data_IF_370966445486
#
_entry.id   IF_370966445486
#
_cell.length_a   1.000
_cell.length_b   1.000
_cell.length_c   1.000
_cell.angle_alpha   90.00
_cell.angle_beta   90.00
_cell.angle_gamma   90.00
#
_symmetry.space_group_name_H-M   'P 1'
#
loop_
_entity.id
_entity.type
_entity.pdbx_description
1 polymer ?
#
# COMPACT_ATOMS: atom_id res chain seq x y z
N UNK A 1 -16.17 0.39 5.50
CA UNK A 1 -14.29 0.40 5.85
C UNK A 1 -13.35 1.25 5.48
N UNK A 2 -13.18 1.09 3.82
CA UNK A 2 -12.12 1.79 3.35
C UNK A 2 -12.59 3.63 3.66
N UNK A 3 -14.06 3.48 3.51
CA UNK A 3 -14.77 4.76 3.76
C UNK A 3 -14.48 5.59 5.01
N UNK A 4 -14.11 4.78 6.18
CA UNK A 4 -13.82 4.65 7.65
C UNK A 4 -12.52 5.17 7.85
N UNK A 5 -11.45 5.16 6.86
CA UNK A 5 -10.38 5.10 6.88
C UNK A 5 -10.01 6.69 5.61
N UNK A 6 -11.01 6.95 4.89
CA UNK A 6 -10.69 8.20 3.95
C UNK A 6 -11.44 9.52 5.10
N UNK A 7 -10.38 10.36 4.54
CA UNK A 7 -10.00 12.16 5.42
C UNK A 7 -9.54 12.28 6.21
N UNK A 8 -8.00 11.44 6.24
CA UNK A 8 -7.38 11.63 7.55
C UNK A 8 -7.80 10.81 8.90
N UNK A 9 -8.70 10.30 8.41
CA UNK A 9 -9.28 9.37 10.37
C UNK A 9 -8.71 8.27 10.48
N UNK A 10 -7.65 8.44 11.40
CA UNK A 10 -6.88 7.46 12.42
C UNK A 10 -7.75 6.55 13.27
N UNK A 11 -7.86 5.42 13.08
CA UNK A 11 -9.19 4.66 13.88
C UNK A 11 -8.25 2.94 14.42
N UNK A 12 -9.14 2.65 15.07
CA UNK A 12 -8.29 1.28 15.72
C UNK A 12 -9.08 0.06 15.17
N UNK A 13 -8.98 -1.19 15.37
CA UNK A 13 -9.30 -2.27 14.77
C UNK A 13 -11.12 -2.19 15.87
N UNK A 14 -10.74 -2.03 17.08
CA UNK A 14 -11.34 -2.10 17.99
C UNK A 14 -12.88 -0.92 17.18
N UNK A 15 -12.61 0.30 17.13
CA UNK A 15 -13.24 0.97 17.02
C UNK A 15 -14.50 0.96 15.47
N UNK A 16 -13.20 0.31 14.36
CA UNK A 16 -13.82 -0.31 13.27
C UNK A 16 -14.80 -1.27 13.55
N UNK A 17 -14.73 -2.43 14.47
CA UNK A 17 -15.08 -3.25 14.57
C UNK A 17 -16.52 -2.94 15.37
N UNK A 18 -16.97 -2.05 16.52
CA UNK A 18 -17.47 -1.59 16.47
C UNK A 18 -18.77 -0.59 15.83
N UNK A 19 -18.48 0.28 14.99
CA UNK A 19 -18.83 1.45 13.54
C UNK A 19 -19.35 0.40 12.83
N UNK A 20 -18.92 -0.23 12.48
CA UNK A 20 -19.18 -1.28 11.38
C UNK A 20 -20.11 -2.53 11.62
N UNK A 21 -20.84 -2.66 13.37
CA UNK A 21 -21.29 -3.84 13.92
C UNK A 21 -20.19 -5.20 13.20
N UNK A 22 -19.08 -5.05 13.09
CA UNK A 22 -18.60 -6.24 12.61
C UNK A 22 -17.55 -7.09 13.88
N UNK A 23 -18.13 -8.41 13.72
CA UNK A 23 -16.30 -8.77 14.37
C UNK A 23 -15.40 -8.89 14.22
N UNK A 24 -14.91 -8.83 15.13
CA UNK A 24 -13.09 -7.79 15.17
C UNK A 24 -12.25 -8.45 14.22
N UNK A 25 -12.41 -10.24 14.54
CA UNK A 25 -11.44 -11.12 13.29
C UNK A 25 -11.75 -11.12 11.87
N UNK A 26 -13.30 -10.45 11.73
CA UNK A 26 -13.26 -10.31 10.62
C UNK A 26 -12.94 -8.76 9.66
N UNK A 27 -12.59 -7.72 10.76
CA UNK A 27 -11.96 -6.52 10.51
C UNK A 27 -10.78 -6.31 10.08
N UNK A 28 -9.96 -7.27 11.42
CA UNK A 28 -8.54 -8.01 11.57
C UNK A 28 -8.26 -8.44 9.78
N UNK A 29 -9.26 -9.74 9.36
CA UNK A 29 -8.81 -10.19 8.47
C UNK A 29 -9.18 -9.00 6.53
N UNK A 30 -9.96 -8.21 7.46
CA UNK A 30 -9.95 -7.53 6.22
C UNK A 30 -8.20 -6.28 6.11
N UNK A 31 -8.20 -5.70 7.27
CA UNK A 31 -6.91 -5.23 7.19
C UNK A 31 -5.52 -5.83 7.05
N UNK A 32 -5.66 -6.93 6.98
CA UNK A 32 -4.71 -8.32 6.81
C UNK A 32 -4.00 -7.98 5.42
N UNK A 33 -5.12 -8.26 4.83
CA UNK A 33 -5.32 -8.10 3.39
C UNK A 33 -4.96 -6.83 2.72
N UNK A 34 -5.57 -5.45 3.44
CA UNK A 34 -5.45 -4.28 2.73
C UNK A 34 -3.98 -3.40 3.56
N UNK A 35 -3.59 -3.98 4.18
CA UNK A 35 -1.65 -3.82 4.82
C UNK A 35 -1.23 -4.71 3.89
N UNK A 36 -1.08 -5.84 3.74
CA UNK A 36 -0.59 -6.67 2.41
C UNK A 36 -0.48 -6.26 0.88
N UNK A 37 -1.53 -5.62 0.89
CA UNK A 37 -1.70 -4.63 -0.89
C UNK A 37 -0.99 -3.56 -0.81
N UNK A 38 -0.56 -2.81 0.50
CA UNK A 38 0.09 -1.85 0.22
C UNK A 38 -1.01 -0.09 0.19
N UNK A 39 -2.02 -1.03 0.38
CA UNK A 39 -2.84 0.84 1.03
C UNK A 39 -3.18 0.95 2.48
N UNK A 40 -2.85 0.27 3.47
CA UNK A 40 -2.68 0.66 4.57
C UNK A 40 -1.02 0.94 5.28
N UNK A 41 -1.02 0.96 6.20
CA UNK A 41 0.29 0.70 7.31
C UNK A 41 -0.58 1.30 8.28
N UNK A 42 0.30 0.71 9.53
CA UNK A 42 0.07 0.64 11.36
C UNK A 42 1.22 1.66 11.59
N UNK A 43 0.46 2.38 12.58
CA UNK A 43 2.05 2.75 13.39
C UNK A 43 0.74 3.45 14.85
N UNK A 44 1.87 2.71 15.83
CA UNK A 44 1.15 2.84 17.48
C UNK A 44 -0.26 2.41 17.26
N UNK A 45 -0.56 1.21 16.97
CA UNK A 45 -1.76 0.36 16.74
C UNK A 45 -2.75 0.71 16.25
N UNK A 46 -2.70 2.11 15.63
CA UNK A 46 -3.38 3.06 14.65
C UNK A 46 -3.46 2.72 13.46
N UNK A 47 -4.31 2.53 12.89
CA UNK A 47 -4.49 2.15 11.26
C UNK A 47 -4.30 3.65 10.47
N UNK A 48 -3.77 3.82 9.10
CA UNK A 48 -3.85 5.03 8.50
C UNK A 48 -4.12 3.84 7.06
N UNK A 49 -4.82 4.77 6.41
CA UNK A 49 -5.02 4.97 4.51
C UNK A 49 -3.79 5.51 4.29
N UNK A 50 -2.86 4.78 3.28
CA UNK A 50 -1.52 5.36 2.49
C UNK A 50 -2.23 6.79 1.38
N UNK A 51 -1.38 7.60 1.69
CA UNK A 51 -1.74 8.93 1.26
C UNK A 51 -3.04 10.01 1.65
N UNK A 52 -3.74 9.49 2.63
CA UNK A 52 -4.54 9.95 3.53
C UNK A 52 -6.42 9.43 2.34
N UNK A 53 -6.27 8.79 1.23
CA UNK A 53 -7.37 8.72 0.76
C UNK A 53 -7.34 7.59 -0.51
N UNK A 54 -8.43 6.60 -1.00
CA UNK A 54 -7.79 5.49 -1.89
C UNK A 54 -6.92 5.60 -3.32
N UNK A 55 -7.59 6.94 -3.76
CA UNK A 55 -6.85 7.73 -4.95
C UNK A 55 -5.61 7.67 -4.30
N UNK A 56 -4.89 8.70 -3.38
CA UNK A 56 -3.98 8.74 -2.61
C UNK A 56 -3.34 7.65 -2.44
N UNK A 57 -3.12 6.81 -2.11
CA UNK A 57 -2.76 4.99 -1.71
C UNK A 57 -2.50 4.89 -3.01
N UNK A 58 -3.45 4.79 -3.79
CA UNK A 58 -3.10 3.99 -5.50
C UNK A 58 -1.97 4.84 -6.10
N UNK A 59 -2.05 6.12 -6.10
CA UNK A 59 -1.48 7.00 -6.90
C UNK A 59 0.48 6.83 -6.28
N UNK A 60 0.43 6.76 -5.17
CA UNK A 60 1.65 6.78 -4.28
C UNK A 60 2.29 4.89 -4.69
N UNK A 61 1.21 4.04 -4.79
CA UNK A 61 2.09 2.43 -5.03
C UNK A 61 2.41 2.50 -6.72
N UNK A 62 1.47 3.39 -7.32
CA UNK A 62 1.79 3.35 -8.63
C UNK A 62 3.76 4.10 -8.79
N UNK A 63 3.66 4.88 -8.19
CA UNK A 63 4.76 6.05 -7.65
C UNK A 63 6.04 5.03 -7.56
N UNK A 64 5.96 4.00 -6.33
CA UNK A 64 6.62 2.78 -6.14
C UNK A 64 6.67 1.40 -7.27
N UNK A 65 6.04 1.44 -7.82
CA UNK A 65 6.21 0.43 -8.97
C UNK A 65 7.06 1.20 -10.18
N UNK A 66 6.72 2.65 -10.40
CA UNK A 66 7.57 3.16 -11.03
C UNK A 66 8.81 3.32 -11.12
N UNK A 67 9.51 3.44 -9.94
CA UNK A 67 10.63 3.74 -9.38
C UNK A 67 11.28 2.13 -9.18
N UNK A 68 10.94 1.04 -9.03
CA UNK A 68 11.05 0.02 -8.61
C UNK A 68 11.37 -0.49 -10.70
N UNK A 69 10.89 -0.34 -11.32
CA UNK A 69 10.85 -1.09 -12.87
C UNK A 69 12.35 0.40 -13.27
N UNK A 70 11.94 1.40 -12.94
CA UNK A 70 13.54 1.84 -13.10
C UNK A 70 14.68 1.75 -13.09
N UNK A 71 14.90 1.46 -11.58
CA UNK A 71 16.04 0.27 -10.66
C UNK A 71 16.27 -1.09 -11.75
N UNK A 72 15.24 -1.50 -12.11
CA UNK A 72 15.24 -2.93 -12.77
C UNK A 72 15.83 -2.53 -14.18
N UNK A 73 15.65 -1.78 -14.99
CA UNK A 73 15.64 -1.04 -15.95
C UNK A 73 17.26 -0.95 -16.05
N UNK A 74 17.74 -0.01 -15.14
CA UNK A 74 19.17 0.35 -15.28
C UNK A 74 19.75 -1.07 -15.10
N UNK A 75 19.57 -1.78 -13.74
CA UNK A 75 20.50 -2.87 -13.83
C UNK A 75 20.31 -3.85 -14.65
N UNK A 76 19.27 -4.12 -15.74
CA UNK A 76 18.96 -4.65 -17.04
C UNK A 76 20.30 -4.15 -17.95
N UNK A 77 20.32 -2.75 -18.17
CA UNK A 77 21.13 -2.53 -18.87
C UNK A 77 22.78 -2.29 -18.63
N UNK A 78 23.08 -2.66 -17.39
CA UNK A 78 24.27 -2.74 -16.71
C UNK A 78 24.70 -4.12 -17.21
N UNK A 79 23.68 -5.11 -17.09
CA UNK A 79 23.71 -6.89 -17.39
C UNK A 79 23.86 -6.57 -18.81
N UNK A 80 23.47 -6.10 -19.64
CA UNK A 80 23.32 -5.94 -21.40
C UNK A 80 24.91 -5.62 -22.02
N UNK A 81 25.23 -4.57 -21.29
CA UNK A 81 26.21 -3.98 -21.70
C UNK A 81 27.54 -4.50 -20.95
N UNK A 82 27.43 -5.51 -20.27
CA UNK A 82 28.35 -6.67 -19.71
C UNK A 82 28.32 -7.79 -20.60
N UNK A 83 27.16 -8.40 -21.06
CA UNK A 83 27.28 -9.24 -21.85
C UNK A 83 27.65 -8.89 -23.50
N UNK A 84 27.58 -7.13 -23.72
CA UNK A 84 27.81 -6.97 -25.34
C UNK A 84 26.19 -7.07 -26.07
N UNK A 85 25.24 -6.64 -25.59
CA UNK A 85 24.06 -6.69 -26.01
C UNK A 85 23.83 -5.12 -25.96
N UNK A 86 24.02 -4.94 -27.08
CA UNK A 86 23.19 -3.37 -27.61
C UNK A 86 21.80 -2.34 -27.33
N UNK A 87 21.80 -2.10 -26.33
CA UNK A 87 20.08 -1.84 -26.38
C UNK A 87 20.07 -0.40 -27.30
N UNK A 88 18.56 -0.35 -27.66
CA UNK A 88 18.31 0.72 -28.87
C UNK A 88 17.07 1.83 -28.12
#
# INVERSE_FOLDING_TARGET
MLDRLSNDEITSSEALAEDLEMKISRVNHHLRNLNDSGLLYRKKRLIYLRGGSLKAAVKEMRKDSERIFDELESIAEEIDLSIGIKNR
#
